data_IF_214917199755
#
_entry.id   IF_214917199755
#
_cell.length_a   1.000
_cell.length_b   1.000
_cell.length_c   1.000
_cell.angle_alpha   90.00
_cell.angle_beta   90.00
_cell.angle_gamma   90.00
#
_symmetry.space_group_name_H-M   'P 1'
#
loop_
_entity.id
_entity.type
_entity.pdbx_description
1 polymer ?
#
# COMPACT_ATOMS: atom_id res chain seq x y z
N UNK A 1 -14.83 -23.52 18.52
CA UNK A 1 -13.68 -22.47 18.96
C UNK A 1 -13.12 -21.83 17.59
N UNK A 2 -13.13 -20.37 17.70
CA UNK A 2 -12.54 -19.65 16.34
C UNK A 2 -11.18 -19.61 17.16
N UNK A 3 -10.52 -20.12 16.01
CA UNK A 3 -8.99 -20.28 15.86
C UNK A 3 -8.62 -18.70 15.77
N UNK A 4 -7.76 -18.83 16.95
CA UNK A 4 -6.96 -16.76 16.87
C UNK A 4 -5.64 -17.18 15.65
N UNK A 5 -5.77 -15.87 15.15
CA UNK A 5 -4.40 -15.77 14.19
C UNK A 5 -3.22 -15.95 15.04
N UNK A 6 -1.71 -15.88 14.20
CA UNK A 6 -0.37 -16.07 15.23
C UNK A 6 -0.08 -14.58 15.23
N UNK A 7 0.59 -14.24 16.35
CA UNK A 7 0.79 -12.95 16.23
C UNK A 7 2.50 -12.73 15.73
N UNK A 8 2.48 -11.65 15.24
CA UNK A 8 3.98 -11.20 14.85
C UNK A 8 5.29 -11.15 15.74
N UNK A 9 4.60 -10.61 16.52
CA UNK A 9 5.62 -10.35 17.70
C UNK A 9 5.78 -11.76 18.39
N UNK A 10 5.60 -13.29 18.00
CA UNK A 10 5.26 -13.89 19.15
C UNK A 10 6.16 -14.98 18.23
N UNK A 11 6.21 -14.92 16.83
CA UNK A 11 7.10 -16.33 16.02
C UNK A 11 7.88 -15.53 14.81
N UNK A 12 8.93 -16.51 14.98
CA UNK A 12 10.24 -15.83 14.24
C UNK A 12 9.76 -16.36 12.78
N UNK A 13 10.21 -15.55 12.07
CA UNK A 13 10.14 -15.61 10.35
C UNK A 13 10.70 -16.80 9.81
N UNK A 14 10.04 -17.57 9.08
CA UNK A 14 10.73 -18.71 8.10
C UNK A 14 12.53 -18.43 8.13
N UNK A 15 13.54 -19.12 8.63
CA UNK A 15 15.13 -18.59 8.61
C UNK A 15 15.57 -17.90 9.91
N UNK A 16 14.43 -17.24 10.55
CA UNK A 16 15.16 -17.03 12.01
C UNK A 16 14.83 -17.71 13.08
N UNK A 17 15.89 -17.62 13.93
CA UNK A 17 15.57 -18.37 15.66
C UNK A 17 14.59 -18.00 16.50
N UNK A 18 14.57 -16.78 16.15
CA UNK A 18 13.63 -15.46 17.28
C UNK A 18 12.81 -14.68 16.53
N UNK A 19 11.46 -14.28 17.29
CA UNK A 19 11.04 -13.10 16.75
C UNK A 19 11.52 -12.26 16.49
N UNK A 20 10.72 -11.12 15.26
CA UNK A 20 11.23 -9.83 14.96
C UNK A 20 11.77 -9.15 16.00
N UNK A 21 12.44 -8.44 16.06
CA UNK A 21 12.80 -7.14 17.46
C UNK A 21 13.00 -6.04 17.36
N UNK A 22 13.29 -5.59 15.75
CA UNK A 22 13.47 -4.53 15.06
C UNK A 22 12.13 -3.86 14.32
N UNK A 23 11.02 -3.67 14.93
CA UNK A 23 9.88 -3.03 14.20
C UNK A 23 10.43 -2.04 13.28
N UNK A 24 9.75 -0.95 12.14
CA UNK A 24 10.04 -0.22 11.60
C UNK A 24 8.69 0.61 11.80
N UNK A 25 9.17 1.36 12.21
CA UNK A 25 8.47 3.04 12.75
C UNK A 25 7.35 2.66 13.38
N UNK A 26 6.92 1.73 14.81
CA UNK A 26 6.23 1.29 15.46
C UNK A 26 4.86 2.63 16.28
N UNK A 27 5.82 3.31 16.25
CA UNK A 27 4.50 4.54 16.98
C UNK A 27 4.25 5.15 15.46
N UNK A 28 4.46 5.06 14.52
CA UNK A 28 4.07 6.35 13.37
C UNK A 28 2.55 5.88 13.40
N UNK A 29 1.90 5.12 13.70
CA UNK A 29 0.34 5.20 14.16
C UNK A 29 -0.29 6.62 14.89
N UNK A 30 0.68 6.85 15.48
CA UNK A 30 0.44 7.89 16.61
C UNK A 30 0.89 9.68 15.67
N UNK A 31 1.68 9.56 14.63
CA UNK A 31 1.59 10.77 13.82
C UNK A 31 0.94 11.78 13.84
N UNK A 32 1.17 12.84 13.27
CA UNK A 32 0.10 14.24 12.68
C UNK A 32 -0.20 13.57 11.85
N UNK A 33 -2.00 14.01 11.79
CA UNK A 33 -2.32 14.00 9.89
C UNK A 33 -2.65 15.10 9.42
N UNK A 34 -2.76 15.47 7.93
CA UNK A 34 -2.85 16.60 7.44
C UNK A 34 -4.08 16.84 6.69
N UNK A 35 -4.99 15.89 6.67
CA UNK A 35 -6.34 15.91 5.91
C UNK A 35 -7.51 15.51 7.34
N UNK A 36 -7.29 14.26 7.25
CA UNK A 36 -7.76 13.30 8.57
C UNK A 36 -7.79 13.81 9.98
N UNK A 37 -8.31 13.93 10.35
CA UNK A 37 -8.17 14.31 12.12
C UNK A 37 -8.68 13.08 13.39
N UNK A 38 -8.35 13.40 14.92
CA UNK A 38 -8.72 12.50 15.50
C UNK A 38 -9.51 13.29 16.95
N UNK A 39 -10.33 12.88 17.04
CA UNK A 39 -10.90 12.70 18.58
C UNK A 39 -10.16 12.19 19.76
N UNK A 40 -10.49 12.92 21.04
CA UNK A 40 -9.76 12.81 22.19
C UNK A 40 -9.76 11.37 22.25
N UNK A 41 -10.55 10.62 21.94
CA UNK A 41 -10.52 8.98 22.05
C UNK A 41 -9.42 8.02 21.14
N UNK A 42 -8.69 8.50 20.04
CA UNK A 42 -8.44 8.64 19.51
C UNK A 42 -8.65 7.55 17.91
N UNK A 43 -9.87 8.27 18.02
CA UNK A 43 -11.15 7.64 16.46
C UNK A 43 -10.75 8.83 15.48
N UNK A 44 -10.00 7.76 13.99
CA UNK A 44 -9.81 8.56 13.07
C UNK A 44 -11.50 9.55 12.89
N UNK A 45 -11.17 10.59 12.24
CA UNK A 45 -12.25 11.46 11.94
C UNK A 45 -11.63 11.93 10.38
N UNK A 46 -13.08 12.10 9.00
CA UNK A 46 -12.88 12.56 7.91
C UNK A 46 -12.30 14.09 8.21
N UNK A 47 -11.94 14.94 7.14
CA UNK A 47 -11.62 16.59 7.12
C UNK A 47 -12.72 17.24 7.37
N UNK A 48 -13.91 16.92 7.76
CA UNK A 48 -15.12 17.52 8.24
C UNK A 48 -15.14 17.42 9.39
N UNK A 49 -14.68 16.37 9.92
CA UNK A 49 -14.64 15.95 11.80
C UNK A 49 -15.66 15.58 11.79
N UNK A 50 -16.48 14.37 10.59
CA UNK A 50 -17.47 13.08 11.12
C UNK A 50 -16.41 11.91 11.21
N UNK A 51 -16.70 11.39 12.42
CA UNK A 51 -16.14 9.76 12.62
C UNK A 51 -16.57 8.67 11.34
N UNK A 52 -15.09 8.24 11.05
CA UNK A 52 -14.71 7.41 9.82
C UNK A 52 -14.74 5.50 10.61
N UNK A 53 -16.07 5.06 9.71
CA UNK A 53 -16.14 3.58 9.80
C UNK A 53 -15.28 3.31 8.94
N UNK A 54 -14.28 2.69 9.22
CA UNK A 54 -13.27 2.22 8.33
C UNK A 54 -14.04 1.09 7.95
N UNK A 55 -13.85 0.47 6.20
CA UNK A 55 -14.59 -0.55 5.91
C UNK A 55 -13.35 -1.39 5.88
N UNK A 56 -12.83 -2.38 6.94
CA UNK A 56 -11.67 -3.23 6.82
C UNK A 56 -12.88 -4.03 7.80
N UNK A 57 -12.50 -5.29 7.51
CA UNK A 57 -12.64 -6.34 8.63
C UNK A 57 -11.77 -6.24 9.49
N UNK A 58 -12.31 -6.96 10.75
CA UNK A 58 -11.44 -7.34 11.87
C UNK A 58 -10.74 -8.41 11.53
N UNK A 59 -9.31 -8.83 11.45
CA UNK A 59 -8.69 -9.90 11.42
C UNK A 59 -9.17 -11.46 11.90
N UNK A 60 -9.79 -11.26 13.34
CA UNK A 60 -10.62 -12.52 13.75
C UNK A 60 -11.46 -12.78 12.83
N UNK A 61 -11.72 -12.24 11.88
CA UNK A 61 -12.79 -12.80 10.80
C UNK A 61 -12.38 -13.47 9.53
N UNK A 62 -10.84 -13.33 9.50
CA UNK A 62 -10.57 -14.03 8.42
C UNK A 62 -9.85 -15.30 9.23
N UNK A 63 -9.65 -16.47 7.73
CA UNK A 63 -9.17 -17.66 7.90
C UNK A 63 -7.66 -17.69 7.78
N UNK A 64 -6.90 -17.41 8.01
CA UNK A 64 -4.86 -17.28 7.87
C UNK A 64 -4.75 -18.36 7.41
N UNK A 65 -4.91 -19.52 7.97
CA UNK A 65 -4.72 -20.85 7.18
C UNK A 65 -5.54 -20.97 5.58
N UNK A 66 -6.27 -20.86 5.34
CA UNK A 66 -6.85 -20.83 3.98
C UNK A 66 -5.90 -19.51 3.40
N UNK A 67 -6.10 -18.47 3.69
CA UNK A 67 -5.25 -17.82 3.08
C UNK A 67 -3.89 -18.11 3.02
N UNK A 68 -3.12 -19.07 3.64
CA UNK A 68 -1.81 -19.36 3.44
C UNK A 68 -1.85 -19.93 2.00
N UNK A 69 -2.96 -21.23 1.76
CA UNK A 69 -2.59 -21.85 0.78
C UNK A 69 -2.98 -21.21 -0.58
N UNK A 70 -3.41 -20.19 -0.40
CA UNK A 70 -3.44 -19.07 -1.96
C UNK A 70 -2.06 -18.84 -1.96
N UNK A 71 -1.11 -18.16 -0.60
CA UNK A 71 -0.33 -17.36 -0.72
C UNK A 71 1.19 -18.81 -1.70
N UNK A 72 1.08 -19.60 -0.56
CA UNK A 72 1.83 -21.29 -1.27
C UNK A 72 1.50 -21.87 -2.54
N UNK A 73 0.17 -21.73 -3.06
CA UNK A 73 -0.08 -22.19 -4.39
C UNK A 73 0.35 -21.27 -5.63
N UNK A 74 0.56 -20.00 -5.00
CA UNK A 74 1.14 -18.59 -5.85
C UNK A 74 2.21 -18.79 -6.30
N UNK A 75 3.29 -18.59 -4.86
CA UNK A 75 4.36 -19.07 -5.34
C UNK A 75 5.16 -20.37 -5.43
N UNK A 76 4.62 -21.66 -5.78
CA UNK A 76 4.44 -22.75 -6.37
C UNK A 76 4.67 -22.12 -7.91
N UNK A 77 3.87 -21.66 -7.92
CA UNK A 77 3.20 -21.10 -9.51
C UNK A 77 3.36 -20.48 -10.21
N UNK A 78 4.70 -19.08 -9.52
CA UNK A 78 4.93 -17.66 -10.43
C UNK A 78 5.54 -18.21 -11.64
N UNK A 79 4.35 -17.29 -12.48
CA UNK A 79 5.44 -16.77 -14.34
C UNK A 79 6.14 -15.77 -14.17
N UNK A 80 7.04 -15.77 -15.21
CA UNK A 80 8.56 -14.71 -14.97
C UNK A 80 7.67 -13.34 -15.05
N UNK A 81 6.18 -13.13 -15.84
CA UNK A 81 5.62 -11.65 -15.73
C UNK A 81 5.22 -11.25 -13.93
N UNK A 82 4.27 -12.19 -13.67
CA UNK A 82 3.93 -12.31 -11.74
C UNK A 82 5.40 -11.89 -11.36
N UNK A 83 6.38 -12.98 -11.42
CA UNK A 83 8.05 -12.24 -10.56
C UNK A 83 8.29 -10.97 -11.10
N UNK A 84 8.49 -10.46 -12.04
CA UNK A 84 8.62 -8.99 -12.76
C UNK A 84 7.73 -8.25 -11.99
N UNK A 85 6.49 -8.19 -12.07
CA UNK A 85 5.56 -7.47 -11.19
C UNK A 85 5.86 -7.52 -9.25
N UNK A 86 6.36 -8.93 -9.07
CA UNK A 86 6.57 -8.62 -7.51
C UNK A 86 7.96 -7.93 -6.89
N UNK A 87 8.41 -8.16 -7.87
CA UNK A 87 9.89 -7.15 -7.66
C UNK A 87 9.53 -6.04 -7.97
N UNK A 88 9.01 -5.59 -8.95
CA UNK A 88 8.59 -4.29 -9.13
C UNK A 88 8.08 -3.40 -8.61
N UNK A 89 6.60 -3.42 -8.06
CA UNK A 89 6.28 -3.11 -6.87
C UNK A 89 6.41 -3.48 -5.41
N UNK A 90 6.87 -4.57 -5.51
CA UNK A 90 7.69 -5.30 -4.13
C UNK A 90 9.14 -4.34 -3.47
N UNK A 91 9.58 -3.69 -4.00
CA UNK A 91 10.92 -3.30 -3.78
C UNK A 91 10.77 -1.80 -3.68
N UNK A 92 11.23 -1.49 -2.20
CA UNK A 92 11.53 0.08 -1.66
C UNK A 92 10.21 0.66 -0.78
N UNK A 93 10.48 1.76 -0.89
CA UNK A 93 8.87 2.15 -0.74
C UNK A 93 8.26 2.14 -1.37
N UNK A 94 6.52 1.77 -1.00
CA UNK A 94 5.63 2.35 -1.98
C UNK A 94 5.45 3.00 -2.89
N UNK A 95 5.47 4.36 -2.15
CA UNK A 95 5.42 5.80 -2.93
C UNK A 95 6.27 6.09 -4.03
N UNK A 96 7.59 5.08 -4.19
CA UNK A 96 8.55 5.12 -5.61
C UNK A 96 7.94 4.96 -6.56
N UNK A 97 7.00 3.87 -6.24
CA UNK A 97 5.80 3.79 -8.03
C UNK A 97 5.02 4.80 -8.44
N UNK A 98 4.49 5.51 -7.16
CA UNK A 98 3.92 6.61 -7.46
C UNK A 98 3.90 7.55 -7.98
N UNK A 99 5.13 8.41 -7.15
CA UNK A 99 5.79 9.84 -7.46
C UNK A 99 5.98 9.90 -9.02
N UNK A 100 6.71 8.65 -10.06
CA UNK A 100 7.03 9.01 -11.51
C UNK A 100 5.74 9.24 -12.26
N UNK A 101 4.55 8.12 -11.97
CA UNK A 101 3.06 8.16 -12.40
C UNK A 101 2.60 9.95 -12.20
N UNK A 102 2.68 10.61 -11.05
CA UNK A 102 1.96 11.58 -11.08
C UNK A 102 2.55 12.96 -11.60
N UNK A 103 3.73 12.54 -11.65
CA UNK A 103 4.81 13.57 -12.48
C UNK A 103 4.83 13.73 -13.85
N UNK A 104 4.52 11.78 -14.25
CA UNK A 104 4.44 11.85 -15.87
C UNK A 104 2.78 12.52 -16.14
N UNK A 105 1.80 12.10 -15.40
CA UNK A 105 0.50 12.71 -15.61
C UNK A 105 0.37 14.16 -15.82
N UNK A 106 1.08 15.21 -14.50
CA UNK A 106 1.04 16.49 -14.59
C UNK A 106 2.05 17.32 -15.96
N UNK A 107 2.94 16.18 -16.62
CA UNK A 107 3.88 16.37 -17.62
C UNK A 107 2.67 16.47 -19.21
N UNK A 108 1.87 15.17 -18.95
CA UNK A 108 1.34 14.57 -20.26
C UNK A 108 0.05 15.76 -20.64
N UNK A 109 -0.45 16.31 -19.47
CA UNK A 109 -1.87 17.11 -19.22
C UNK A 109 -1.38 18.78 -19.18
N UNK A 110 0.13 18.86 -19.60
CA UNK A 110 0.43 20.56 -19.45
C UNK A 110 0.22 21.37 -18.18
N UNK A 111 -0.08 20.33 -17.00
CA UNK A 111 -0.61 20.99 -15.78
C UNK A 111 0.37 22.36 -15.40
N UNK A 112 -0.53 23.87 -15.38
CA UNK A 112 0.10 24.43 -14.88
C UNK A 112 0.74 24.60 -13.81
N UNK A 113 1.98 25.30 -12.97
CA UNK A 113 2.71 24.84 -12.23
C UNK A 113 1.86 25.40 -10.44
N UNK A 114 0.99 25.82 -10.82
CA UNK A 114 0.50 26.14 -9.25
C UNK A 114 -0.89 24.96 -9.09
N UNK A 115 -1.76 24.32 -10.37
CA UNK A 115 -2.13 23.21 -10.00
C UNK A 115 -1.08 21.86 -9.92
N UNK A 116 0.24 21.30 -10.55
CA UNK A 116 1.13 21.08 -10.68
C UNK A 116 1.23 20.57 -9.00
N UNK A 117 1.50 21.80 -8.42
CA UNK A 117 2.40 21.57 -6.96
C UNK A 117 1.06 21.52 -5.99
N UNK A 118 -0.25 22.15 -6.41
CA UNK A 118 -1.35 21.50 -5.68
C UNK A 118 -1.82 19.73 -5.73
N UNK A 119 -1.57 19.45 -6.96
CA UNK A 119 -1.86 17.93 -7.38
C UNK A 119 -1.11 16.96 -6.39
N UNK A 120 0.28 17.34 -6.29
CA UNK A 120 1.58 16.48 -5.25
C UNK A 120 0.98 16.89 -3.69
N UNK A 121 0.63 18.36 -3.36
CA UNK A 121 0.34 18.25 -1.84
C UNK A 121 -0.83 17.40 -1.75
N UNK A 122 -1.70 17.43 -2.32
CA UNK A 122 -3.15 16.67 -2.38
C UNK A 122 -2.40 15.38 -2.38
N UNK A 123 -2.06 14.72 -3.06
CA UNK A 123 -1.50 13.45 -2.88
C UNK A 123 -0.86 12.83 -2.24
N UNK A 124 0.49 13.64 -1.75
CA UNK A 124 1.29 12.80 -1.16
C UNK A 124 0.75 13.24 0.62
N UNK A 125 0.28 14.17 0.85
CA UNK A 125 -0.71 14.73 2.43
C UNK A 125 -1.53 13.55 2.40
N UNK A 126 -2.36 12.89 1.21
CA UNK A 126 -3.25 11.80 1.48
C UNK A 126 -2.44 10.90 1.62
N UNK A 127 -1.65 10.19 0.89
CA UNK A 127 -0.79 9.28 1.30
C UNK A 127 0.07 8.84 3.04
N UNK A 128 0.48 10.87 2.95
CA UNK A 128 0.92 10.47 4.97
C UNK A 128 -0.43 10.20 5.84
N UNK A 129 -1.61 10.55 5.19
CA UNK A 129 -2.35 10.18 6.82
C UNK A 129 -3.04 8.45 6.16
N UNK A 130 -3.03 8.21 4.80
CA UNK A 130 -3.40 6.68 5.10
C UNK A 130 -2.96 6.15 5.48
N UNK A 131 -1.32 6.05 5.25
CA UNK A 131 0.27 5.07 5.52
C UNK A 131 0.08 5.02 7.61
N UNK A 132 -0.40 6.38 8.14
CA UNK A 132 -0.81 7.03 9.08
C UNK A 132 -1.84 5.79 9.77
N UNK A 133 -3.03 5.73 8.80
CA UNK A 133 -4.04 5.12 9.55
C UNK A 133 -3.79 3.83 9.13
N UNK A 134 -2.67 3.10 8.96
CA UNK A 134 -2.42 1.82 8.07
C UNK A 134 -1.59 1.43 9.35
N UNK A 135 -0.51 2.47 9.81
CA UNK A 135 0.40 1.62 11.49
C UNK A 135 -0.18 1.85 12.30
N UNK A 136 -1.72 2.55 12.19
CA UNK A 136 -2.32 2.49 13.45
C UNK A 136 -3.32 1.30 14.04
N UNK A 137 -3.43 0.20 12.67
CA UNK A 137 -3.80 -0.69 12.54
C UNK A 137 -2.82 -1.95 13.11
N UNK A 138 -1.81 -2.25 12.01
CA UNK A 138 -0.93 -3.05 12.00
C UNK A 138 -0.39 -3.67 13.60
N UNK A 139 0.22 -2.69 14.42
CA UNK A 139 0.79 -2.53 15.39
C UNK A 139 -0.34 -3.16 16.35
N UNK A 140 -1.27 -2.63 16.40
CA UNK A 140 -2.12 -3.19 17.77
C UNK A 140 -3.13 -4.25 17.23
N UNK A 141 -3.04 -4.69 16.08
CA UNK A 141 -4.04 -6.05 15.44
C UNK A 141 -2.41 -7.22 15.87
N UNK A 142 -1.31 -6.51 15.36
CA UNK A 142 0.00 -7.74 15.35
C UNK A 142 -0.02 -9.11 14.28
N UNK A 143 -0.42 -9.13 13.36
CA UNK A 143 -1.10 -9.84 12.42
C UNK A 143 -0.27 -10.53 12.11
N UNK A 144 0.72 -12.08 12.62
CA UNK A 144 1.71 -12.68 11.44
C UNK A 144 1.91 -12.65 10.01
N UNK A 145 3.06 -12.86 9.16
CA UNK A 145 3.32 -12.76 8.06
C UNK A 145 3.07 -14.10 7.89
N UNK A 146 2.66 -14.20 6.29
CA UNK A 146 2.89 -15.93 6.27
C UNK A 146 4.12 -16.72 6.07
N UNK A 147 4.86 -16.32 5.96
CA UNK A 147 6.33 -17.05 6.09
C UNK A 147 6.29 -17.63 8.20
N UNK A 148 5.73 -17.11 8.89
CA UNK A 148 5.70 -17.24 10.08
C UNK A 148 4.43 -18.42 10.62
N UNK A 149 3.50 -18.60 9.66
CA UNK A 149 2.78 -19.60 9.01
C UNK A 149 3.18 -21.05 9.16
N UNK A 150 4.33 -20.63 7.53
CA UNK A 150 5.30 -21.80 7.46
C UNK A 150 6.88 -21.73 7.65
N UNK A 151 7.31 -22.06 8.31
CA UNK A 151 8.64 -21.52 8.68
C UNK A 151 9.17 -22.72 7.78
N UNK A 152 8.63 -22.94 6.37
CA UNK A 152 9.98 -23.86 5.49
C UNK A 152 9.61 -22.78 3.97
N UNK A 153 8.29 -21.79 4.33
CA UNK A 153 7.96 -21.05 2.93
C UNK A 153 9.16 -20.24 2.50
N UNK A 154 9.68 -20.20 1.29
CA UNK A 154 10.65 -18.81 0.76
C UNK A 154 9.67 -17.81 -0.12
N UNK A 155 10.24 -16.90 0.59
CA UNK A 155 9.44 -15.55 -0.05
C UNK A 155 10.38 -15.03 -1.34
N UNK A 156 9.52 -14.49 -2.42
CA UNK A 156 10.37 -14.03 -3.52
C UNK A 156 10.73 -12.61 -2.82
N UNK A 157 10.38 -12.10 -2.23
CA UNK A 157 11.16 -10.98 -1.65
C UNK A 157 11.27 -10.99 0.11
N UNK A 158 12.36 -10.24 0.35
CA UNK A 158 12.44 -9.81 1.65
C UNK A 158 11.42 -9.93 2.63
N UNK A 159 11.09 -10.58 3.60
CA UNK A 159 9.95 -10.34 4.54
C UNK A 159 9.81 -8.56 5.30
N UNK A 160 9.41 -8.04 5.36
CA UNK A 160 9.55 -6.92 6.04
C UNK A 160 8.91 -6.84 7.72
N UNK A 161 10.21 -5.69 8.18
CA UNK A 161 9.71 -5.69 9.32
C UNK A 161 8.73 -5.07 9.91
N UNK A 162 7.65 -5.52 10.08
CA UNK A 162 6.18 -5.21 10.86
C UNK A 162 4.94 -6.01 10.20
N UNK A 163 4.17 -5.85 11.34
CA UNK A 163 3.16 -6.62 10.81
C UNK A 163 2.30 -6.86 9.58
N UNK A 164 1.89 -7.90 9.25
CA UNK A 164 1.05 -8.03 7.77
C UNK A 164 -0.22 -7.20 7.47
N UNK A 165 -1.13 -7.00 8.43
CA UNK A 165 -2.34 -6.69 7.90
C UNK A 165 -2.92 -5.09 8.78
N UNK A 166 -3.25 -4.31 7.74
CA UNK A 166 -3.61 -4.54 6.38
C UNK A 166 -2.30 -4.14 5.62
N UNK A 167 -2.45 -4.76 4.03
CA UNK A 167 -1.38 -4.19 3.10
C UNK A 167 -0.92 -2.90 3.30
N UNK A 168 0.16 -2.27 3.34
CA UNK A 168 0.22 -0.85 3.17
C UNK A 168 0.40 -0.55 1.85
N UNK A 169 1.23 -1.34 0.98
CA UNK A 169 1.23 -1.06 -0.42
C UNK A 169 -0.25 -0.87 -1.51
N UNK A 170 -1.02 -1.68 -1.09
CA UNK A 170 -2.53 -1.90 -1.43
C UNK A 170 -2.81 -0.44 -1.01
N UNK A 171 -2.96 0.04 0.54
CA UNK A 171 -3.86 0.92 1.11
C UNK A 171 -3.35 1.87 0.29
N UNK A 172 -2.04 2.49 0.47
CA UNK A 172 -1.63 3.50 -0.51
C UNK A 172 -1.92 3.53 -1.62
N UNK A 173 -1.71 2.36 -2.45
CA UNK A 173 -1.91 2.43 -3.85
C UNK A 173 -3.45 2.94 -4.25
N UNK A 174 -4.46 2.43 -3.28
CA UNK A 174 -5.72 2.55 -3.48
C UNK A 174 -6.21 4.22 -3.18
N UNK A 175 -5.78 4.47 -2.33
CA UNK A 175 -5.94 6.04 -2.19
C UNK A 175 -5.16 6.83 -3.15
N UNK A 176 -4.36 6.89 -3.39
CA UNK A 176 -3.73 7.03 -4.53
C UNK A 176 -4.07 7.37 -6.29
N UNK A 177 -4.79 5.90 -6.68
CA UNK A 177 -5.62 5.91 -7.71
C UNK A 177 -7.12 6.72 -7.43
N UNK A 178 -7.57 6.55 -5.93
CA UNK A 178 -8.62 7.61 -6.08
C UNK A 178 -8.49 9.18 -6.49
N UNK A 179 -7.87 9.80 -5.68
CA UNK A 179 -7.24 10.65 -5.74
C UNK A 179 -6.52 11.56 -6.92
N UNK A 180 -5.82 10.57 -7.31
CA UNK A 180 -4.98 11.14 -9.19
C UNK A 180 -6.41 10.80 -9.65
N UNK A 181 -7.57 9.71 -9.93
CA UNK A 181 -8.53 9.83 -10.51
C UNK A 181 -9.32 11.22 -10.49
N UNK A 182 -9.75 12.07 -9.25
CA UNK A 182 -10.39 12.82 -9.00
C UNK A 182 -9.50 13.91 -10.62
N UNK A 183 -8.45 14.32 -10.14
CA UNK A 183 -7.78 14.92 -11.23
C UNK A 183 -7.44 14.96 -12.54
N UNK A 184 -7.48 13.36 -12.73
CA UNK A 184 -7.34 13.11 -14.65
C UNK A 184 -8.56 11.59 -14.80
N UNK A 185 -9.66 12.00 -14.59
CA UNK A 185 -10.72 11.63 -14.45
C UNK A 185 -10.57 10.42 -15.80
N UNK A 186 -9.90 10.19 -16.26
CA UNK A 186 -9.77 9.66 -18.10
C UNK A 186 -8.94 8.82 -18.16
N UNK A 187 -8.31 9.26 -16.73
CA UNK A 187 -6.76 7.91 -16.62
C UNK A 187 -7.20 6.64 -15.66
N UNK A 188 -8.41 6.58 -14.94
CA UNK A 188 -9.09 6.24 -13.73
C UNK A 188 -8.89 5.03 -14.20
N UNK A 189 -8.99 4.60 -14.99
CA UNK A 189 -9.18 2.49 -15.28
C UNK A 189 -7.18 2.19 -15.48
N UNK A 190 -6.35 3.19 -16.11
CA UNK A 190 -5.06 2.88 -15.66
C UNK A 190 -4.25 3.11 -14.50
N UNK A 191 -4.62 4.03 -13.61
CA UNK A 191 -4.32 4.42 -12.66
C UNK A 191 -5.04 3.08 -11.52
N UNK A 192 -6.19 2.40 -12.00
CA UNK A 192 -6.98 1.69 -11.08
C UNK A 192 -6.23 -0.26 -11.55
N UNK A 193 -5.57 -0.27 -12.34
CA UNK A 193 -5.00 -1.01 -12.36
C UNK A 193 -3.46 -1.49 -12.27
N UNK A 194 -2.63 0.12 -11.99
CA UNK A 194 -1.52 0.65 -11.13
C UNK A 194 -1.56 -0.14 -9.82
N UNK A 195 -3.03 0.42 -8.99
CA UNK A 195 -3.16 0.04 -7.88
C UNK A 195 -3.23 -1.00 -7.28
N UNK A 196 -4.06 -2.47 -8.49
CA UNK A 196 -4.47 -3.48 -8.42
C UNK A 196 -3.03 -4.00 -8.68
N UNK A 197 -2.11 -4.04 -9.59
CA UNK A 197 -1.15 -4.66 -9.85
C UNK A 197 -0.13 -4.93 -8.20
N UNK A 198 -0.14 -2.99 -7.85
CA UNK A 198 1.17 -3.14 -6.99
C UNK A 198 0.50 -3.83 -5.55
N UNK A 199 -1.00 -4.17 -5.39
CA UNK A 199 -1.50 -4.58 -4.30
C UNK A 199 -0.96 -6.51 -4.47
N UNK A 200 -1.21 -6.82 -5.67
CA UNK A 200 -1.29 -7.98 -6.28
C UNK A 200 0.66 -8.45 -6.48
N UNK A 201 1.68 -7.91 -6.34
CA UNK A 201 2.54 -7.71 -6.28
C UNK A 201 2.81 -8.33 -4.92
N UNK A 202 2.55 -8.16 -4.07
CA UNK A 202 2.78 -8.43 -2.28
C UNK A 202 2.39 -9.73 -2.25
N UNK A 203 1.35 -10.10 -3.02
CA UNK A 203 1.04 -11.58 -3.16
C UNK A 203 1.96 -12.78 -3.37
N UNK A 204 2.44 -11.83 -5.05
CA UNK A 204 3.41 -12.76 -5.83
C UNK A 204 4.83 -12.60 -5.24
N UNK A 205 5.29 -11.59 -4.21
CA UNK A 205 6.09 -11.80 -3.62
C UNK A 205 6.35 -12.76 -2.17
N UNK A 206 5.08 -13.17 -2.10
CA UNK A 206 4.83 -14.20 -0.90
C UNK A 206 4.68 -13.36 0.57
N UNK A 207 4.69 -11.96 0.83
CA UNK A 207 5.17 -11.29 1.92
C UNK A 207 3.22 -11.00 2.69
N UNK A 208 2.07 -10.95 1.51
CA UNK A 208 0.86 -10.81 2.29
C UNK A 208 -0.33 -11.91 1.67
N UNK A 209 -1.07 -11.95 2.50
CA UNK A 209 -2.39 -12.32 2.49
C UNK A 209 -3.27 -11.95 1.24
N UNK A 210 -3.71 -12.86 1.28
CA UNK A 210 -4.81 -12.44 -0.40
C UNK A 210 -5.78 -10.82 0.82
N UNK A 211 -6.07 -11.23 1.58
CA UNK A 211 -6.96 -10.33 2.45
C UNK A 211 -6.41 -9.46 2.59
N UNK A 212 -4.89 -9.04 3.57
CA UNK A 212 -4.10 -7.90 3.49
C UNK A 212 -4.72 -6.67 2.30
N UNK A 213 -4.10 -7.48 0.76
CA UNK A 213 -4.22 -6.57 -0.41
C UNK A 213 -5.74 -6.40 -0.18
N UNK A 214 -6.51 -6.79 -0.41
CA UNK A 214 -8.21 -7.43 -0.56
C UNK A 214 -8.75 -5.49 0.10
N UNK A 215 -8.35 -6.01 1.38
CA UNK A 215 -9.14 -4.71 2.44
C UNK A 215 -8.19 -3.94 2.59
N UNK A 216 -6.89 -3.66 2.44
CA UNK A 216 -6.48 -2.46 2.07
C UNK A 216 -6.24 -1.58 1.08
N UNK A 217 -6.63 -2.37 -0.27
CA UNK A 217 -7.34 -1.46 -1.24
C UNK A 217 -8.53 -0.60 -0.77
N UNK A 218 -9.56 -1.74 -0.08
CA UNK A 218 -10.77 -0.75 0.19
C UNK A 218 -10.98 0.05 1.28
N UNK A 219 -9.95 0.06 2.03
CA UNK A 219 -9.32 1.11 3.16
C UNK A 219 -8.58 2.29 2.40
N UNK A 220 -7.96 1.91 1.47
CA UNK A 220 -7.41 3.35 0.92
C UNK A 220 -8.22 3.92 0.19
N UNK A 221 -9.07 3.37 -1.01
CA UNK A 221 -9.94 3.60 -1.26
C UNK A 221 -11.15 4.31 -0.90
N UNK A 222 -11.35 4.59 0.19
CA UNK A 222 -12.60 4.65 1.24
C UNK A 222 -11.66 6.25 1.62
N UNK A 223 -10.05 5.92 2.02
CA UNK A 223 -10.02 6.86 2.62
C UNK A 223 -9.53 8.29 1.33
N UNK A 224 -8.85 7.53 0.62
CA UNK A 224 -8.81 8.79 -0.84
C UNK A 224 -10.10 9.15 -1.32
N UNK A 225 -11.60 8.53 -1.37
CA UNK A 225 -12.79 9.26 -1.62
C UNK A 225 -12.92 10.22 -0.22
N UNK A 226 -13.03 10.40 0.78
CA UNK A 226 -12.72 11.23 1.52
C UNK A 226 -12.43 12.27 1.52
N UNK A 227 -10.85 11.96 0.98
CA UNK A 227 -10.28 13.35 1.06
C UNK A 227 -10.69 14.14 -0.61
N UNK A 228 -10.71 13.19 -1.70
CA UNK A 228 -11.31 14.17 -2.63
C UNK A 228 -12.67 14.59 -2.61
N UNK A 229 -13.67 13.64 -1.53
CA UNK A 229 -15.12 14.70 -1.58
C UNK A 229 -14.90 16.12 -0.59
N UNK A 230 -13.85 16.19 0.33
CA UNK A 230 -13.30 17.60 1.00
C UNK A 230 -12.58 18.70 -0.27
N UNK A 231 -11.46 18.03 -1.02
CA UNK A 231 -11.02 18.57 -2.07
C UNK A 231 -12.15 19.45 -3.11
N UNK A 232 -13.19 18.93 -3.38
CA UNK A 232 -14.38 19.35 -3.88
C UNK A 232 -15.11 20.56 -3.61
N UNK A 233 -15.05 20.92 -2.04
CA UNK A 233 -15.19 21.60 -1.28
C UNK A 233 -14.81 22.93 -1.36
N UNK A 234 -13.68 23.04 -1.83
CA UNK A 234 -12.27 23.86 -1.63
C UNK A 234 -13.07 25.14 -3.03
N UNK A 235 -13.18 26.30 -2.70
CA UNK A 235 -13.49 27.69 -3.33
C UNK A 235 -12.33 28.34 -3.72
N UNK A 236 -11.89 29.34 -4.22
CA UNK A 236 -11.36 30.56 -4.40
C UNK A 236 -12.32 31.48 -4.33
N UNK A 237 -11.57 32.92 -4.27
CA UNK A 237 -12.34 34.04 -4.21
C UNK A 237 -13.41 34.71 -5.06
N UNK A 238 -13.54 33.80 -5.98
CA UNK A 238 -15.18 33.94 -7.13
C UNK A 238 -15.77 32.80 -6.57
N UNK A 239 -15.56 32.26 -5.74
CA UNK A 239 -16.60 31.19 -5.37
C UNK A 239 -16.49 29.72 -6.35
N UNK A 240 -15.70 29.83 -7.07
CA UNK A 240 -15.50 28.57 -8.12
C UNK A 240 -14.70 27.39 -7.45
N UNK A 241 -14.41 26.14 -7.87
CA UNK A 241 -14.12 25.41 -7.27
C UNK A 241 -12.73 25.44 -8.16
N UNK A 242 -11.73 25.43 -6.68
CA UNK A 242 -10.45 25.32 -7.16
C UNK A 242 -9.83 24.63 -8.06
N UNK A 243 -10.66 23.51 -8.16
CA UNK A 243 -9.32 22.12 -8.85
C UNK A 243 -10.63 21.58 -10.19
N UNK A 244 -10.03 21.83 -11.26
CA UNK A 244 -10.89 21.63 -12.61
C UNK A 244 -9.94 20.46 -13.06
N UNK A 245 -10.83 19.13 -13.01
CA UNK A 245 -10.44 17.72 -13.67
C UNK A 245 -9.75 18.09 -15.25
N UNK A 246 -9.19 17.31 -15.22
CA UNK A 246 -8.37 17.05 -16.85
C UNK A 246 -9.69 16.33 -17.49
N UNK A 247 -10.59 16.55 -18.67
CA UNK A 247 -11.06 15.70 -18.60
C UNK A 247 -11.05 15.22 -20.58
N UNK A 248 -10.19 15.63 -20.87
CA UNK A 248 -9.48 14.99 -22.04
C UNK A 248 -8.73 13.85 -22.20
N UNK A 249 -8.65 12.84 -22.25
CA UNK A 249 -8.29 11.52 -22.59
C UNK A 249 -6.81 11.68 -23.45
N UNK A 250 -5.81 11.87 -22.98
CA UNK A 250 -4.34 11.88 -23.64
C UNK A 250 -3.36 10.34 -23.54
N UNK A 251 -4.02 9.23 -22.71
CA UNK A 251 -3.50 7.87 -22.96
C UNK A 251 -1.75 8.56 -22.29
N UNK A 252 -1.95 8.91 -20.96
CA UNK A 252 -0.23 9.58 -20.41
C UNK A 252 0.10 7.82 -20.10
N UNK A 253 1.92 8.11 -20.98
CA UNK A 253 2.14 6.98 -20.66
C UNK A 253 2.61 6.70 -19.16
N UNK A 254 1.84 5.90 -17.96
CA UNK A 254 1.94 5.49 -16.98
C UNK A 254 2.80 4.07 -16.77
N UNK A 255 2.29 3.42 -17.46
CA UNK A 255 3.16 2.03 -17.20
C UNK A 255 4.28 1.96 -17.36
N UNK A 256 5.13 0.98 -15.86
CA UNK A 256 6.12 0.60 -16.10
C UNK A 256 6.27 0.00 -16.98
N UNK A 257 7.75 0.46 -18.09
CA UNK A 257 8.19 0.25 -19.41
C UNK A 257 9.51 -1.33 -18.53
N UNK A 258 8.86 -2.45 -18.50
CA UNK A 258 9.68 -3.82 -18.60
C UNK A 258 9.92 -3.86 -16.96
N UNK A 259 9.02 -3.18 -16.22
CA UNK A 259 8.83 -3.11 -15.07
C UNK A 259 10.57 -3.04 -14.29
N UNK A 260 10.81 -2.14 -15.31
CA UNK A 260 12.09 -1.29 -14.52
C UNK A 260 11.78 -0.10 -13.27
N UNK A 261 12.55 0.46 -12.61
CA UNK A 261 12.51 1.80 -11.84
C UNK A 261 13.06 2.49 -12.76
N UNK A 262 12.01 4.12 -12.74
CA UNK A 262 11.71 5.12 -12.67
C UNK A 262 13.34 5.68 -12.34
N UNK A 263 13.36 5.68 -11.28
CA UNK A 263 14.89 6.34 -10.62
C UNK A 263 15.53 4.48 -10.16
N UNK A 264 16.41 4.08 -10.83
CA UNK A 264 16.77 3.02 -10.38
C UNK A 264 17.88 3.22 -8.94
N UNK A 265 17.75 2.22 -8.22
CA UNK A 265 18.49 1.89 -6.72
C UNK A 265 18.92 0.71 -6.58
N UNK A 266 20.48 0.71 -5.89
CA UNK A 266 20.64 -0.66 -5.84
C UNK A 266 19.72 -1.11 -4.25
N UNK A 267 18.78 -2.02 -3.94
CA UNK A 267 18.29 -1.99 -2.72
C UNK A 267 19.73 -2.82 -2.23
N UNK A 268 19.46 -3.06 -0.30
CA UNK A 268 20.53 -3.72 0.28
C UNK A 268 19.96 -5.20 -0.29
N UNK A 269 20.47 -6.69 -0.28
CA UNK A 269 20.53 -7.96 -1.36
C UNK A 269 20.12 -8.61 0.40
N UNK A 270 20.57 -7.88 1.46
CA UNK A 270 20.47 -8.61 2.81
C UNK A 270 19.19 -9.22 3.20
N UNK A 271 18.71 -10.30 3.10
CA UNK A 271 17.87 -10.71 4.14
C UNK A 271 17.40 -11.22 5.20
N UNK A 272 17.25 -11.44 6.34
CA UNK A 272 16.85 -12.62 7.23
C UNK A 272 16.26 -13.75 7.09
N UNK A 273 15.27 -13.66 6.49
CA UNK A 273 14.13 -14.47 6.32
C UNK A 273 14.31 -15.17 5.34
N UNK A 274 14.03 -16.62 5.20
CA UNK A 274 14.16 -17.13 4.11
C UNK A 274 13.27 -16.48 2.38
N UNK A 275 14.10 -16.69 1.49
CA UNK A 275 14.07 -15.81 0.56
C UNK A 275 13.99 -17.04 -0.69
N UNK A 276 13.85 -16.97 -1.75
CA UNK A 276 13.79 -17.80 -2.79
C UNK A 276 15.38 -17.24 -3.46
N UNK A 277 15.79 -18.24 -3.75
CA UNK A 277 17.70 -18.36 -4.67
C UNK A 277 19.04 -17.27 -3.55
N UNK A 278 18.35 -17.69 -2.39
CA UNK A 278 19.45 -17.56 -1.37
C UNK A 278 20.02 -18.80 -1.24
N UNK A 279 21.05 -19.48 -2.14
CA UNK A 279 21.47 -20.78 -1.57
C UNK A 279 22.78 -19.85 -0.64
N UNK A 280 22.40 -20.14 0.62
CA UNK A 280 23.13 -19.83 1.75
C UNK A 280 23.80 -20.75 1.73
N UNK A 281 24.21 -21.88 1.14
CA UNK A 281 25.60 -22.70 2.16
C UNK A 281 24.65 -23.47 2.50
N UNK A 282 24.55 -25.10 2.73
CA UNK A 282 24.71 -25.73 3.28
C UNK A 282 26.08 -26.50 3.72
N UNK A 283 26.10 -26.31 4.83
CA UNK A 283 27.23 -26.58 5.62
C UNK A 283 26.91 -28.42 6.26
#
# INVERSE_FOLDING_TARGET
>A
MRKEYLRWTEIPYAGESKPPNNPVTPLAGSWSLIYLKRDKNGNFLDPNGWKMKLPIKHPNLINFDKELRIVQNTLENLTPTQKNIGIYYGTGVPTKQWTPVIDRLIDTYGVSPLHAGRILAAVQAAINDTMIVVWALKYPWDVARPNQYDQTMRTLLCTPRFPTYPSGHASMSGCTEVVLSYFFPKEASKLRKIADDNALSRLYAGVHFPADNNEGLRLGRYIGTAIVDYLKTQLDSDLKPIDTPYTKFLDADIFPIDYQQFIPFDFPKTCTSLVMGDESSSC
#
